data_IF_922538303805
#
_entry.id   IF_922538303805
#
_cell.length_a   1.000
_cell.length_b   1.000
_cell.length_c   1.000
_cell.angle_alpha   90.00
_cell.angle_beta   90.00
_cell.angle_gamma   90.00
#
_symmetry.space_group_name_H-M   'P 1'
#
loop_
_entity.id
_entity.type
_entity.pdbx_description
1 polymer ?
#
# COMPACT_ATOMS: atom_id res chain seq x y z
N UNK A 1 -8.95 -9.89 -9.48
CA UNK A 1 -9.54 -8.69 -8.61
C UNK A 1 -11.13 -9.74 -8.63
N UNK A 2 -11.59 -9.45 -7.88
CA UNK A 2 -12.73 -10.43 -7.59
C UNK A 2 -14.05 -9.31 -8.02
N UNK A 3 -14.83 -9.55 -8.47
CA UNK A 3 -15.96 -8.59 -9.34
C UNK A 3 -17.22 -8.72 -7.63
N UNK A 4 -17.26 -7.30 -7.82
CA UNK A 4 -18.01 -6.86 -6.80
C UNK A 4 -19.30 -6.28 -8.12
N UNK A 5 -20.25 -7.35 -7.96
CA UNK A 5 -22.16 -6.49 -8.51
C UNK A 5 -21.86 -5.04 -8.04
N UNK A 6 -22.10 -4.62 -9.06
CA UNK A 6 -23.04 -2.83 -9.32
C UNK A 6 -24.07 -3.20 -8.33
N UNK A 7 -24.31 -2.65 -6.49
CA UNK A 7 -25.18 -2.18 -6.09
C UNK A 7 -25.73 -0.67 -6.01
N UNK A 8 -26.48 -0.35 -6.54
CA UNK A 8 -26.75 0.97 -6.28
C UNK A 8 -27.23 1.09 -5.11
N UNK A 9 -26.56 2.81 -4.48
CA UNK A 9 -26.79 2.97 -3.38
C UNK A 9 -28.20 4.35 -4.09
N UNK A 10 -29.44 4.12 -3.12
CA UNK A 10 -30.25 5.34 -2.83
C UNK A 10 -30.09 6.22 -1.87
N UNK A 11 -29.71 7.20 -1.64
CA UNK A 11 -29.32 8.33 -1.24
C UNK A 11 -30.37 8.32 -0.27
N UNK A 12 -29.72 8.68 1.02
CA UNK A 12 -29.97 9.07 2.36
C UNK A 12 -30.54 7.93 3.91
N UNK A 13 -29.20 7.86 4.25
CA UNK A 13 -29.92 7.46 5.83
C UNK A 13 -28.66 7.68 7.05
N UNK A 14 -27.80 9.01 7.30
CA UNK A 14 -27.21 9.47 7.81
C UNK A 14 -28.37 8.77 9.63
N UNK A 15 -27.70 7.64 10.37
CA UNK A 15 -27.93 7.85 11.81
C UNK A 15 -26.84 7.44 12.59
N UNK A 16 -26.02 8.68 13.13
CA UNK A 16 -25.46 8.12 14.44
C UNK A 16 -26.05 7.51 15.33
N UNK A 17 -25.80 6.54 15.97
CA UNK A 17 -26.59 6.35 17.33
C UNK A 17 -25.46 6.20 18.62
N UNK A 18 -25.78 7.26 19.39
CA UNK A 18 -25.15 7.46 20.65
C UNK A 18 -25.92 6.87 21.54
N UNK A 19 -24.68 6.80 22.85
CA UNK A 19 -25.84 6.28 24.73
C UNK A 19 -25.01 4.99 25.01
N UNK A 20 -23.76 5.18 26.01
CA UNK A 20 -24.16 5.61 27.47
C UNK A 20 -24.96 5.01 28.06
N UNK A 21 -24.54 3.82 28.89
CA UNK A 21 -25.64 2.95 29.53
C UNK A 21 -24.25 3.32 31.00
N UNK A 22 -24.23 3.95 32.28
CA UNK A 22 -23.54 4.09 33.29
C UNK A 22 -24.64 3.28 34.53
N UNK A 23 -24.41 2.51 34.87
CA UNK A 23 -24.59 1.53 35.87
C UNK A 23 -24.46 2.04 37.31
N UNK A 24 -25.34 2.61 38.27
CA UNK A 24 -24.79 2.73 39.64
C UNK A 24 -24.87 2.38 40.65
N UNK A 25 -24.28 1.77 41.36
CA UNK A 25 -24.30 1.19 42.93
C UNK A 25 -25.12 1.64 43.69
N UNK A 26 -25.80 1.01 44.52
CA UNK A 26 -26.82 1.42 45.59
C UNK A 26 -26.07 0.69 47.11
N UNK A 27 -25.66 2.35 47.55
CA UNK A 27 -25.12 2.21 48.98
C UNK A 27 -26.49 2.18 50.24
N UNK A 28 -26.73 1.38 50.55
CA UNK A 28 -27.48 1.30 52.15
C UNK A 28 -26.73 2.10 52.87
N UNK A 29 -27.48 3.56 53.56
CA UNK A 29 -27.08 3.71 54.97
C UNK A 29 -27.92 3.48 55.92
N UNK A 30 -27.65 3.05 57.47
CA UNK A 30 -28.76 2.70 58.77
C UNK A 30 -29.33 4.01 59.33
N UNK A 31 -29.95 3.53 59.35
CA UNK A 31 -31.13 4.61 60.61
C UNK A 31 -31.62 3.93 61.86
N UNK A 32 -30.98 4.00 62.61
CA UNK A 32 -32.13 3.62 64.33
C UNK A 32 -32.91 4.54 64.51
N UNK A 33 -33.55 3.80 65.52
CA UNK A 33 -34.42 4.28 67.13
C UNK A 33 -35.88 3.83 66.81
N UNK A 34 -36.71 3.56 67.83
CA UNK A 34 -36.30 3.05 68.91
C UNK A 34 -37.63 2.21 70.01
N UNK A 35 -37.23 2.01 70.99
CA UNK A 35 -38.68 1.44 72.38
C UNK A 35 -39.16 0.38 72.27
N UNK A 36 -39.16 -0.05 73.36
CA UNK A 36 -40.38 -1.23 73.98
C UNK A 36 -40.04 -1.77 75.07
N UNK A 37 -40.46 -1.30 76.24
CA UNK A 37 -40.34 -1.30 77.94
C UNK A 37 -40.29 -3.01 78.36
N UNK A 38 -39.71 -3.09 79.40
CA UNK A 38 -39.87 -3.42 80.66
C UNK A 38 -40.25 -5.51 80.90
N UNK A 39 -39.65 -6.19 81.58
CA UNK A 39 -39.59 -6.87 82.64
C UNK A 39 -38.28 -7.66 83.64
N UNK A 40 -38.73 -7.31 85.05
CA UNK A 40 -37.47 -7.67 86.29
C UNK A 40 -36.97 -9.26 86.02
N UNK A 41 -36.00 -9.59 86.55
CA UNK A 41 -35.95 -10.58 87.59
C UNK A 41 -34.36 -10.49 88.16
N UNK A 42 -34.35 -10.58 89.31
CA UNK A 42 -33.15 -10.36 90.08
C UNK A 42 -32.61 -11.61 90.33
N UNK A 43 -31.49 -12.24 89.66
CA UNK A 43 -30.97 -12.89 90.39
C UNK A 43 -29.37 -12.70 90.85
N UNK A 44 -28.90 -12.24 91.88
CA UNK A 44 -27.42 -12.20 92.11
C UNK A 44 -26.79 -13.49 92.25
N UNK A 45 -26.15 -13.82 91.62
CA UNK A 45 -25.13 -14.38 91.59
C UNK A 45 -23.35 -13.84 91.48
N UNK A 46 -22.57 -14.03 92.88
CA UNK A 46 -21.24 -13.19 93.03
C UNK A 46 -20.59 -14.42 92.25
N UNK A 47 -20.05 -14.55 91.38
CA UNK A 47 -18.66 -15.00 91.16
C UNK A 47 -18.08 -14.60 89.91
N UNK A 48 -16.75 -13.85 90.15
CA UNK A 48 -15.22 -14.12 89.40
C UNK A 48 -15.51 -13.04 88.87
N UNK A 49 -14.61 -12.10 88.52
CA UNK A 49 -13.74 -11.47 88.24
C UNK A 49 -13.56 -11.54 86.78
N UNK A 50 -14.15 -11.29 86.09
CA UNK A 50 -13.82 -10.72 84.51
C UNK A 50 -13.15 -9.66 84.19
N UNK A 51 -11.92 -9.72 83.99
CA UNK A 51 -10.63 -9.30 82.98
C UNK A 51 -11.15 -8.53 82.05
N UNK A 52 -12.18 -7.19 81.69
CA UNK A 52 -12.42 -6.49 80.80
C UNK A 52 -10.65 -6.66 79.86
N UNK A 53 -11.35 -7.42 78.66
CA UNK A 53 -10.46 -7.40 77.86
C UNK A 53 -10.47 -5.74 76.97
N UNK A 54 -9.12 -5.16 76.97
CA UNK A 54 -9.10 -4.23 76.76
C UNK A 54 -9.22 -4.37 75.40
N UNK A 55 -9.73 -4.06 74.25
CA UNK A 55 -10.31 -3.81 73.01
C UNK A 55 -8.73 -3.47 72.36
N UNK A 56 -8.07 -4.30 72.42
CA UNK A 56 -6.84 -3.95 71.41
C UNK A 56 -7.23 -3.04 70.10
N UNK A 57 -6.83 -2.23 69.79
CA UNK A 57 -7.32 -1.75 68.59
C UNK A 57 -6.60 -2.87 67.28
N UNK A 58 -7.35 -3.15 67.27
CA UNK A 58 -7.17 -3.91 65.68
C UNK A 58 -7.04 -2.91 64.20
N UNK A 59 -6.94 -2.39 64.32
CA UNK A 59 -6.76 -0.72 63.33
C UNK A 59 -5.00 -1.08 62.65
N UNK A 60 -4.08 -1.27 63.59
CA UNK A 60 -3.19 -2.24 63.41
C UNK A 60 -3.08 -2.99 62.00
N UNK A 61 -3.58 -3.97 62.46
CA UNK A 61 -3.60 -5.15 61.54
C UNK A 61 -4.88 -5.20 60.28
N UNK A 62 -5.35 -4.23 60.42
CA UNK A 62 -5.91 -3.50 58.66
C UNK A 62 -5.23 -3.07 58.07
N UNK A 63 -4.27 -2.01 58.53
CA UNK A 63 -3.43 -1.15 58.24
C UNK A 63 -2.28 -1.83 57.21
N UNK A 64 -2.14 -3.37 57.97
CA UNK A 64 -1.39 -4.35 57.53
C UNK A 64 -1.73 -4.62 55.91
N UNK A 65 -2.91 -4.96 56.57
CA UNK A 65 -3.83 -6.17 55.15
C UNK A 65 -4.19 -4.85 53.79
N UNK A 66 -4.37 -3.19 54.19
CA UNK A 66 -4.41 -2.41 52.99
C UNK A 66 -3.23 -2.15 52.51
N UNK A 67 -2.11 -1.84 53.02
CA UNK A 67 -0.85 -2.06 52.80
C UNK A 67 -0.44 -2.94 51.89
N UNK A 68 -0.62 -3.86 52.01
CA UNK A 68 -0.13 -5.49 51.08
C UNK A 68 -0.86 -5.42 50.01
N UNK A 69 -2.07 -5.12 50.06
CA UNK A 69 -3.34 -4.81 48.86
C UNK A 69 -3.03 -4.39 48.11
N UNK A 70 -2.62 -2.62 48.71
CA UNK A 70 -1.93 -1.54 48.32
C UNK A 70 -1.12 -2.17 46.55
N UNK A 71 0.00 -2.84 47.57
CA UNK A 71 1.38 -2.85 46.89
C UNK A 71 0.65 -3.80 45.79
N UNK A 72 -0.03 -4.77 45.85
CA UNK A 72 -0.04 -5.67 44.64
C UNK A 72 -1.18 -5.12 43.45
N UNK A 73 -2.03 -4.09 43.92
CA UNK A 73 -2.57 -3.46 43.44
C UNK A 73 -1.66 -2.29 42.30
N UNK A 74 -0.59 -1.81 42.77
CA UNK A 74 0.43 -1.27 41.99
C UNK A 74 1.02 -2.17 41.18
N UNK A 75 1.63 -3.62 41.77
CA UNK A 75 2.09 -4.49 40.98
C UNK A 75 1.33 -4.98 39.68
N UNK A 76 0.09 -4.95 39.49
CA UNK A 76 -0.90 -5.52 38.64
C UNK A 76 -1.09 -4.68 37.74
N UNK A 77 -0.96 -3.05 38.05
CA UNK A 77 -0.99 -1.88 37.57
C UNK A 77 0.26 -1.52 36.39
N UNK A 78 1.22 -2.12 37.04
CA UNK A 78 2.52 -1.97 36.84
C UNK A 78 2.18 -3.17 35.31
N UNK A 79 2.09 -3.94 35.67
CA UNK A 79 1.88 -5.09 34.62
C UNK A 79 0.80 -4.46 32.93
N UNK A 80 -0.74 -4.40 33.61
CA UNK A 80 -1.37 -3.78 32.57
C UNK A 80 -1.10 -2.91 31.85
N UNK A 81 -0.67 -1.69 32.72
CA UNK A 81 -0.26 -0.01 31.91
C UNK A 81 0.76 -0.03 30.94
N UNK A 82 1.61 -0.36 32.36
CA UNK A 82 3.27 -0.58 31.39
C UNK A 82 3.45 -1.36 30.10
N UNK A 83 2.52 -2.57 30.10
CA UNK A 83 2.99 -3.48 28.95
C UNK A 83 1.89 -3.21 28.11
N UNK A 84 0.75 -2.39 28.48
CA UNK A 84 0.19 -1.33 27.64
C UNK A 84 0.33 -0.70 26.79
N UNK A 85 1.81 0.22 27.29
CA UNK A 85 2.75 1.30 26.35
C UNK A 85 3.37 0.31 25.80
N UNK A 86 4.00 -0.23 26.41
CA UNK A 86 4.94 -1.12 24.96
C UNK A 86 3.87 -1.78 23.53
N UNK A 87 2.92 -2.42 23.87
CA UNK A 87 1.97 -2.85 23.03
C UNK A 87 1.20 -1.47 21.89
N UNK A 88 1.35 -0.49 22.31
CA UNK A 88 1.08 0.67 21.56
C UNK A 88 2.03 1.14 20.86
N UNK A 89 3.22 1.57 21.86
CA UNK A 89 3.95 1.88 20.91
C UNK A 89 5.24 0.51 20.09
N UNK A 90 4.66 -0.24 19.88
CA UNK A 90 5.09 -1.57 19.07
C UNK A 90 4.27 -1.06 18.00
N UNK A 91 3.34 -0.89 17.61
CA UNK A 91 2.83 -0.52 16.95
C UNK A 91 3.01 0.98 16.15
N UNK A 92 3.10 2.00 16.93
CA UNK A 92 3.41 2.98 15.96
C UNK A 92 5.35 2.87 15.84
N UNK A 93 6.11 2.39 16.29
CA UNK A 93 7.05 1.80 15.80
C UNK A 93 6.65 1.48 14.42
N UNK A 94 6.42 0.30 14.36
CA UNK A 94 6.39 -0.13 13.27
C UNK A 94 5.72 1.14 12.19
N UNK A 95 4.27 1.71 12.09
CA UNK A 95 4.39 2.73 11.29
C UNK A 95 5.03 3.52 10.99
N UNK A 96 6.16 3.59 12.15
CA UNK A 96 7.17 4.67 12.09
C UNK A 96 8.07 4.43 10.79
N UNK A 97 8.44 2.87 10.86
CA UNK A 97 9.21 2.15 10.15
C UNK A 97 8.68 1.76 8.91
N UNK A 98 7.63 1.51 8.91
CA UNK A 98 7.24 1.26 7.37
C UNK A 98 6.44 3.04 6.43
N UNK A 99 6.26 3.76 7.25
CA UNK A 99 6.12 5.27 6.55
C UNK A 99 7.88 5.46 6.46
N UNK A 100 8.64 5.35 6.62
CA UNK A 100 10.02 5.72 6.52
C UNK A 100 10.48 4.71 5.08
N UNK A 101 10.55 3.76 5.67
CA UNK A 101 11.24 2.77 4.19
C UNK A 101 10.26 2.80 3.22
N UNK A 102 8.94 3.43 3.25
CA UNK A 102 7.89 3.58 1.86
C UNK A 102 8.81 5.02 1.13
N UNK A 103 8.32 6.08 2.13
CA UNK A 103 8.97 7.33 1.62
C UNK A 103 10.74 7.32 1.46
N UNK A 104 11.40 6.45 1.49
CA UNK A 104 12.73 6.53 1.25
C UNK A 104 13.01 5.33 -0.51
N UNK A 105 11.65 4.20 -0.49
CA UNK A 105 11.17 4.15 -1.57
C UNK A 105 11.21 5.09 -2.57
N UNK A 106 10.46 5.37 -2.29
CA UNK A 106 9.57 6.73 -3.49
C UNK A 106 10.48 7.46 -3.43
N UNK A 107 11.55 8.31 -2.66
CA UNK A 107 12.43 9.17 -2.88
C UNK A 107 13.68 8.72 -4.12
N UNK A 108 13.76 7.44 -3.62
CA UNK A 108 14.61 6.59 -4.71
C UNK A 108 13.84 6.68 -6.32
N UNK A 109 12.65 6.45 -5.97
CA UNK A 109 11.70 6.51 -7.16
C UNK A 109 11.88 7.61 -8.34
N UNK A 110 12.03 8.78 -7.86
CA UNK A 110 11.69 9.70 -8.33
C UNK A 110 13.24 10.45 -8.01
N UNK A 111 14.08 9.50 -8.11
CA UNK A 111 15.49 10.38 -8.00
C UNK A 111 16.01 10.36 -9.46
N UNK A 112 16.42 12.34 -9.80
CA UNK A 112 16.62 12.38 -11.18
C UNK A 112 17.86 12.05 -11.51
N UNK A 113 19.12 11.13 -10.49
CA UNK A 113 20.43 10.33 -10.94
C UNK A 113 20.28 9.10 -10.90
N UNK A 114 18.66 8.46 -11.52
CA UNK A 114 19.00 7.58 -11.66
C UNK A 114 18.73 6.22 -10.51
N UNK A 115 18.54 6.55 -9.62
CA UNK A 115 18.49 5.54 -8.38
C UNK A 115 19.74 5.35 -7.68
N UNK A 116 20.79 5.94 -7.86
CA UNK A 116 22.06 5.73 -8.01
C UNK A 116 22.88 5.93 -6.66
N UNK A 117 22.16 6.99 -6.13
CA UNK A 117 22.76 7.47 -4.98
C UNK A 117 22.83 7.35 -3.87
N UNK A 118 23.52 6.20 -3.18
CA UNK A 118 23.52 5.61 -1.90
C UNK A 118 23.97 6.08 -0.60
N UNK A 119 24.46 7.32 -0.81
CA UNK A 119 25.32 8.29 -0.11
C UNK A 119 24.47 8.04 1.01
N UNK A 120 25.00 8.34 2.46
CA UNK A 120 23.89 9.45 3.80
C UNK A 120 23.43 10.57 3.84
N UNK A 121 23.86 11.57 2.19
CA UNK A 121 23.30 12.56 2.05
C UNK A 121 22.48 12.45 1.31
N UNK A 122 22.39 10.91 0.74
CA UNK A 122 21.05 10.78 -0.66
C UNK A 122 19.72 11.14 -0.58
N UNK A 123 18.82 11.21 -1.47
CA UNK A 123 17.19 11.59 -1.16
C UNK A 123 16.65 10.47 -0.43
N UNK A 124 17.13 9.33 -0.83
CA UNK A 124 15.99 7.92 -0.52
C UNK A 124 16.27 7.89 1.15
N UNK A 125 17.98 8.02 1.69
CA UNK A 125 17.89 8.08 2.83
C UNK A 125 17.23 9.48 3.68
N UNK A 126 17.83 10.46 3.35
CA UNK A 126 17.17 11.82 3.68
C UNK A 126 15.58 11.82 4.22
N UNK A 127 14.90 11.39 3.05
CA UNK A 127 13.34 11.29 3.02
C UNK A 127 13.19 10.01 3.74
N UNK A 128 13.56 8.41 4.04
CA UNK A 128 13.29 8.15 5.03
C UNK A 128 13.55 8.25 6.58
N UNK A 129 14.94 8.72 7.21
CA UNK A 129 14.77 9.35 7.83
C UNK A 129 14.02 10.88 8.40
N UNK A 130 13.62 11.39 7.25
CA UNK A 130 12.67 13.18 7.92
C UNK A 130 11.05 11.62 8.27
N UNK A 131 10.76 11.24 7.54
CA UNK A 131 9.71 10.70 7.12
C UNK A 131 9.36 9.38 8.89
N UNK A 132 10.56 8.05 9.07
CA UNK A 132 10.59 7.81 9.88
C UNK A 132 10.83 8.64 11.46
N UNK A 133 10.95 9.77 11.89
CA UNK A 133 11.14 10.72 12.55
C UNK A 133 9.43 11.37 12.53
N UNK A 134 9.49 11.98 11.72
CA UNK A 134 7.80 12.33 11.82
C UNK A 134 6.45 11.88 12.44
N UNK A 135 6.65 10.55 11.96
CA UNK A 135 5.73 9.26 13.14
C UNK A 135 6.51 9.59 14.32
N UNK A 136 5.48 9.70 15.65
CA UNK A 136 5.58 9.55 16.74
C UNK A 136 5.21 8.59 17.38
N UNK A 137 6.14 8.13 18.58
CA UNK A 137 6.01 6.90 19.19
C UNK A 137 5.55 7.66 20.85
N UNK A 138 4.58 7.47 21.04
CA UNK A 138 4.27 8.09 22.62
C UNK A 138 4.22 9.96 22.63
N UNK A 139 4.04 10.30 21.72
CA UNK A 139 4.25 11.73 21.31
C UNK A 139 5.90 12.41 21.12
N UNK A 140 6.62 11.24 21.15
CA UNK A 140 8.13 11.64 20.61
C UNK A 140 8.25 10.98 19.43
N UNK A 141 9.43 11.94 19.18
CA UNK A 141 9.88 10.99 17.93
C UNK A 141 11.09 9.70 17.98
N UNK A 142 10.89 8.88 16.87
CA UNK A 142 12.04 7.73 17.39
C UNK A 142 13.02 8.60 17.63
N UNK A 143 14.22 7.54 17.83
CA UNK A 143 15.53 7.45 17.39
C UNK A 143 15.96 6.48 16.20
N UNK A 144 16.28 7.19 15.40
CA UNK A 144 16.64 6.70 14.07
C UNK A 144 18.08 7.34 13.54
N UNK A 145 19.48 6.84 13.33
CA UNK A 145 20.30 7.11 13.32
C UNK A 145 20.50 6.66 11.08
N UNK A 146 20.66 7.88 10.56
CA UNK A 146 20.81 7.80 8.86
C UNK A 146 22.16 6.56 8.94
N UNK A 147 23.25 6.70 9.55
CA UNK A 147 24.73 5.70 9.37
C UNK A 147 24.09 4.26 9.51
N UNK A 148 23.06 4.09 10.22
CA UNK A 148 23.28 2.54 11.06
C UNK A 148 21.52 1.84 10.72
N UNK A 149 20.78 2.64 10.60
CA UNK A 149 19.29 2.27 10.67
C UNK A 149 19.02 2.44 9.37
N UNK A 150 19.24 3.34 8.66
CA UNK A 150 18.68 3.50 7.11
C UNK A 150 19.54 3.00 6.00
N UNK A 151 19.10 1.90 5.75
CA UNK A 151 20.32 1.56 4.51
C UNK A 151 19.48 0.44 3.49
N UNK A 152 20.44 0.42 2.01
CA UNK A 152 20.30 -0.31 1.42
C UNK A 152 20.41 -1.43 1.25
N UNK A 153 19.76 -2.75 1.64
CA UNK A 153 19.78 -4.09 1.32
C UNK A 153 19.39 -4.78 0.34
N UNK A 154 19.76 -5.63 -0.15
CA UNK A 154 19.58 -6.85 -1.08
C UNK A 154 19.06 -8.18 -0.50
N UNK A 155 18.32 -8.20 0.49
CA UNK A 155 17.52 -9.06 1.30
C UNK A 155 15.99 -8.94 1.35
N UNK A 156 15.68 -9.94 1.45
CA UNK A 156 15.99 -11.31 0.45
C UNK A 156 15.89 -11.18 -0.65
N UNK A 157 16.97 -12.29 -1.21
CA UNK A 157 17.68 -11.75 -2.51
C UNK A 157 16.42 -11.63 -3.38
N UNK A 158 15.24 -12.50 -3.99
CA UNK A 158 14.30 -12.78 -4.17
C UNK A 158 13.45 -11.44 -4.74
N UNK A 159 13.63 -10.61 -3.93
CA UNK A 159 12.87 -9.26 -3.95
C UNK A 159 13.66 -8.16 -3.87
N UNK A 160 14.74 -7.74 -3.02
CA UNK A 160 15.89 -7.01 -3.19
C UNK A 160 16.60 -6.30 -4.21
N UNK A 161 17.62 -8.04 -4.79
CA UNK A 161 18.49 -7.97 -5.42
C UNK A 161 17.90 -8.01 -6.50
N UNK A 162 18.66 -6.67 -7.79
CA UNK A 162 17.91 -6.91 -9.30
C UNK A 162 19.30 -7.67 -10.36
N UNK A 163 18.71 -7.31 -11.28
CA UNK A 163 19.89 -8.79 -12.10
C UNK A 163 21.33 -7.46 -12.55
N UNK A 164 21.43 -6.24 -12.50
CA UNK A 164 22.54 -5.71 -11.95
C UNK A 164 23.38 -6.03 -11.10
N UNK A 165 22.95 -6.96 -9.57
CA UNK A 165 23.25 -7.03 -8.11
C UNK A 165 23.45 -5.69 -6.99
N UNK A 166 22.29 -4.93 -7.71
CA UNK A 166 21.85 -3.61 -6.84
C UNK A 166 20.95 -3.88 -5.98
N UNK A 167 20.99 -3.43 -4.80
CA UNK A 167 20.01 -3.66 -3.56
C UNK A 167 18.86 -2.45 -4.30
N UNK A 168 17.49 -3.24 -4.32
CA UNK A 168 16.24 -2.17 -4.76
C UNK A 168 15.68 -2.00 -3.56
N UNK A 169 15.94 -2.25 -2.82
CA UNK A 169 15.48 -2.10 -1.48
C UNK A 169 15.65 -1.11 -0.06
N UNK A 170 15.30 -0.55 0.61
CA UNK A 170 15.50 0.06 1.60
C UNK A 170 14.71 0.06 3.13
N UNK A 171 15.68 0.00 3.84
CA UNK A 171 15.62 -1.02 5.07
C UNK A 171 15.59 0.21 5.82
N UNK A 172 14.28 0.38 7.05
CA UNK A 172 14.46 1.45 8.04
C UNK A 172 14.52 0.74 9.52
N UNK A 173 15.09 0.32 10.33
CA UNK A 173 15.24 0.19 11.78
C UNK A 173 14.90 1.59 13.15
N UNK A 174 13.83 1.65 13.61
CA UNK A 174 13.49 2.61 14.35
C UNK A 174 13.11 2.29 15.79
N UNK A 175 13.96 2.80 16.91
CA UNK A 175 14.27 2.66 17.91
C UNK A 175 13.60 3.54 19.21
N UNK A 176 12.81 3.07 20.11
CA UNK A 176 12.25 3.62 21.15
C UNK A 176 12.89 2.92 22.55
N UNK A 177 13.85 2.79 22.75
CA UNK A 177 14.79 2.47 23.93
C UNK A 177 15.65 3.12 24.86
N UNK A 178 16.34 2.12 26.05
CA UNK A 178 17.23 2.53 26.94
C UNK A 178 18.82 2.79 26.00
N UNK A 179 19.15 2.09 25.13
CA UNK A 179 20.05 1.93 24.40
C UNK A 179 20.60 3.14 23.72
N UNK A 180 19.67 3.56 23.12
CA UNK A 180 19.46 5.25 22.53
C UNK A 180 19.03 6.48 23.38
N UNK A 181 19.04 5.86 24.23
CA UNK A 181 18.67 7.17 25.26
C UNK A 181 17.34 7.68 25.28
N UNK A 182 16.04 7.17 24.38
CA UNK A 182 14.84 7.66 24.22
C UNK A 182 13.72 6.13 24.47
N UNK A 183 13.86 5.92 25.73
CA UNK A 183 12.79 4.42 25.95
C UNK A 183 11.47 4.90 26.28
N UNK A 184 10.77 4.09 25.99
CA UNK A 184 9.55 4.36 26.35
C UNK A 184 8.82 4.26 28.05
N UNK A 185 8.15 5.85 28.36
CA UNK A 185 7.75 5.71 30.03
C UNK A 185 7.16 4.67 30.44
N UNK A 186 7.67 4.65 31.68
CA UNK A 186 7.20 3.66 32.69
C UNK A 186 6.54 4.48 33.48
N UNK A 187 5.37 4.26 33.84
CA UNK A 187 4.10 4.91 34.70
C UNK A 187 4.14 4.21 35.87
N UNK A 188 3.69 3.09 36.10
CA UNK A 188 3.56 2.00 37.47
C UNK A 188 4.87 1.18 37.53
N UNK A 189 5.88 0.50 36.46
CA UNK A 189 7.27 0.31 36.76
C UNK A 189 8.25 1.18 37.76
N UNK A 190 7.96 2.13 37.96
CA UNK A 190 9.47 3.08 38.62
C UNK A 190 8.97 2.84 40.26
N UNK A 191 8.08 2.28 40.58
CA UNK A 191 7.22 1.79 42.14
C UNK A 191 8.06 0.44 42.62
N UNK A 192 8.20 -0.06 41.35
CA UNK A 192 9.24 -1.87 41.60
C UNK A 192 10.75 -1.32 41.05
N UNK A 193 11.05 -0.41 40.44
CA UNK A 193 12.69 -0.19 40.27
C UNK A 193 12.50 -0.90 38.87
N UNK A 194 11.08 -0.46 37.75
CA UNK A 194 11.19 -1.00 36.56
C UNK A 194 11.42 0.50 35.80
N UNK A 195 12.08 1.10 35.46
CA UNK A 195 12.26 2.45 35.07
C UNK A 195 12.35 2.48 33.34
N UNK A 196 12.89 1.20 32.65
CA UNK A 196 13.22 1.51 31.64
C UNK A 196 12.75 0.01 30.67
N UNK A 197 11.84 0.42 29.61
CA UNK A 197 10.96 -0.43 28.81
C UNK A 197 11.58 0.33 27.16
N UNK A 198 11.29 -0.61 26.69
CA UNK A 198 11.73 -0.02 24.90
C UNK A 198 10.80 -1.03 23.75
N UNK A 199 11.00 -0.48 22.41
CA UNK A 199 10.33 -1.50 21.67
C UNK A 199 11.73 -0.72 20.18
N UNK A 200 11.28 -1.95 19.53
CA UNK A 200 12.16 -1.58 17.90
C UNK A 200 11.15 -1.86 16.62
N UNK A 201 11.51 -1.66 15.94
CA UNK A 201 10.90 -1.73 14.61
C UNK A 201 11.74 -1.72 13.20
N UNK A 202 11.25 -2.75 12.32
CA UNK A 202 12.01 -2.97 11.04
C UNK A 202 10.66 -2.94 9.96
N UNK A 203 10.90 -2.00 9.24
CA UNK A 203 10.38 -2.39 7.57
C UNK A 203 11.69 -2.25 6.50
N UNK A 204 10.75 -2.77 5.31
CA UNK A 204 11.63 -2.82 4.29
C UNK A 204 10.86 -2.64 3.14
N UNK A 205 10.97 -1.58 2.40
CA UNK A 205 10.33 -1.42 1.13
C UNK A 205 11.16 -1.45 -0.09
N UNK A 206 10.49 -2.26 -1.11
CA UNK A 206 11.04 -2.21 -2.73
C UNK A 206 10.91 -1.48 -3.85
N UNK A 207 11.70 -0.80 -4.41
CA UNK A 207 11.70 -0.18 -5.76
C UNK A 207 11.47 -1.44 -6.25
N UNK A 208 9.75 -1.38 -7.86
CA UNK A 208 10.32 -2.06 -8.91
C UNK A 208 9.82 -1.18 -10.39
N UNK A 209 10.25 -1.19 -10.80
CA UNK A 209 9.94 -0.93 -12.09
C UNK A 209 8.43 -1.25 -12.63
N UNK A 210 7.99 -0.52 -13.15
CA UNK A 210 6.09 -0.65 -13.71
C UNK A 210 6.49 -1.09 -15.32
N UNK A 211 7.59 -2.06 -15.43
CA UNK A 211 7.70 -2.93 -16.74
C UNK A 211 6.85 -4.09 -17.20
N UNK A 212 5.99 -4.34 -16.18
CA UNK A 212 4.94 -5.59 -16.29
C UNK A 212 3.56 -5.30 -16.04
N UNK A 213 2.83 -6.06 -16.18
CA UNK A 213 1.10 -6.53 -15.84
C UNK A 213 0.99 -7.56 -16.15
N UNK A 214 -0.08 -8.10 -15.18
CA UNK A 214 -0.47 -9.69 -15.33
C UNK A 214 -2.17 -9.49 -16.22
N UNK A 215 -2.42 -8.22 -16.68
CA UNK A 215 -3.37 -8.11 -17.32
C UNK A 215 -3.71 -7.39 -18.36
N UNK A 216 -2.44 -7.58 -19.32
CA UNK A 216 -2.38 -7.53 -20.68
C UNK A 216 -3.32 -8.09 -21.36
N UNK A 217 -4.04 -7.29 -22.67
CA UNK A 217 -4.84 -7.96 -23.44
C UNK A 217 -4.08 -8.34 -24.54
N UNK A 218 -4.61 -9.38 -25.41
CA UNK A 218 -4.03 -9.99 -26.52
C UNK A 218 -4.04 -9.75 -27.59
N UNK A 219 -3.57 -8.21 -27.56
CA UNK A 219 -4.10 -7.18 -28.89
C UNK A 219 -3.04 -6.68 -28.70
N UNK A 220 -1.71 -6.78 -29.49
CA UNK A 220 -0.43 -5.85 -29.43
C UNK A 220 -0.38 -4.74 -30.84
N UNK A 221 -0.35 -3.53 -30.23
CA UNK A 221 -0.55 -2.39 -31.13
C UNK A 221 1.16 -2.04 -31.72
N UNK A 222 1.46 -2.12 -32.75
CA UNK A 222 2.58 -0.94 -32.95
C UNK A 222 2.76 0.38 -32.04
N UNK A 223 4.34 0.33 -31.74
CA UNK A 223 4.13 1.72 -31.05
C UNK A 223 4.75 2.31 -31.84
N UNK A 224 4.80 3.79 -31.23
CA UNK A 224 5.25 4.74 -32.06
C UNK A 224 6.42 4.82 -32.80
N UNK A 225 6.92 5.22 -33.68
CA UNK A 225 8.44 4.97 -34.54
C UNK A 225 8.52 6.82 -34.97
N UNK A 226 10.00 7.03 -35.41
CA UNK A 226 10.52 8.00 -36.58
C UNK A 226 10.02 7.47 -37.30
N UNK A 227 8.50 8.07 -38.08
CA UNK A 227 8.31 8.53 -39.76
C UNK A 227 9.72 9.09 -40.48
N UNK A 228 10.14 8.77 -41.28
CA UNK A 228 11.21 9.37 -42.35
C UNK A 228 10.80 9.35 -43.21
N UNK A 229 9.61 8.46 -43.83
CA UNK A 229 9.48 8.48 -44.80
C UNK A 229 7.73 8.36 -44.94
N UNK A 230 7.55 9.84 -45.24
CA UNK A 230 5.69 10.38 -44.94
C UNK A 230 5.66 9.33 -46.89
N UNK A 231 4.74 8.51 -46.86
CA UNK A 231 3.96 7.94 -48.09
C UNK A 231 2.49 8.32 -48.46
N UNK A 232 1.64 9.32 -47.13
CA UNK A 232 0.94 9.49 -47.46
C UNK A 232 0.15 10.73 -46.83
N UNK A 233 -0.29 11.76 -47.77
CA UNK A 233 -0.53 13.07 -47.87
C UNK A 233 -1.56 13.60 -46.92
N UNK A 234 -1.66 14.42 -46.09
CA UNK A 234 -0.73 15.73 -47.03
C UNK A 234 -0.53 16.38 -45.22
N UNK A 235 1.13 16.94 -45.23
CA UNK A 235 1.76 18.07 -45.62
C UNK A 235 1.96 18.60 -43.87
N UNK A 236 3.35 18.14 -42.55
CA UNK A 236 3.72 19.23 -41.93
C UNK A 236 4.00 18.38 -41.13
N UNK A 237 5.19 18.78 -40.66
CA UNK A 237 6.60 18.39 -41.68
C UNK A 237 7.30 17.43 -41.56
N UNK A 238 7.78 16.72 -42.49
CA UNK A 238 7.93 15.14 -43.34
C UNK A 238 8.60 14.34 -42.49
N UNK A 239 8.43 14.17 -40.85
CA UNK A 239 9.14 13.70 -39.88
C UNK A 239 7.63 13.29 -38.55
N UNK A 240 6.81 13.61 -38.78
CA UNK A 240 5.93 13.59 -37.93
C UNK A 240 5.01 12.58 -37.97
N UNK A 241 4.75 11.61 -37.17
CA UNK A 241 3.94 10.21 -36.90
C UNK A 241 2.74 10.57 -36.79
N UNK A 242 1.60 10.02 -37.49
CA UNK A 242 0.37 10.49 -37.84
C UNK A 242 -0.44 9.10 -38.03
N UNK A 243 -1.72 8.66 -37.69
CA UNK A 243 -2.35 7.68 -38.00
C UNK A 243 -2.50 6.61 -39.11
N UNK A 244 -2.29 7.77 -39.92
CA UNK A 244 -1.93 7.10 -41.04
C UNK A 244 -0.87 6.42 -42.34
N UNK A 245 0.13 6.57 -40.98
CA UNK A 245 1.25 5.82 -42.04
C UNK A 245 1.84 4.38 -41.16
N UNK A 246 2.60 4.22 -42.60
CA UNK A 246 3.15 2.99 -42.37
C UNK A 246 4.69 2.75 -42.02
N UNK A 247 5.33 1.98 -41.38
CA UNK A 247 6.56 1.63 -41.22
C UNK A 247 7.15 1.40 -42.41
N UNK A 248 7.89 1.94 -43.21
CA UNK A 248 8.45 1.93 -44.25
C UNK A 248 10.27 1.66 -44.15
N UNK A 249 11.01 0.55 -43.95
CA UNK A 249 12.25 0.09 -44.54
C UNK A 249 12.82 -0.28 -45.59
N UNK A 250 11.79 -0.69 -46.39
CA UNK A 250 12.08 -0.92 -48.16
C UNK A 250 11.10 -0.37 -48.89
N UNK A 251 11.51 -0.06 -49.86
CA UNK A 251 10.55 0.37 -51.72
C UNK A 251 10.43 -0.76 -52.06
N UNK A 252 9.12 -1.40 -52.60
CA UNK A 252 9.11 -2.00 -53.93
C UNK A 252 8.98 -2.06 -55.14
N UNK A 253 9.85 -2.26 -56.01
CA UNK A 253 10.08 -2.11 -57.36
C UNK A 253 9.70 -3.49 -58.30
N UNK A 254 8.59 -3.59 -58.34
CA UNK A 254 8.02 -4.85 -58.68
C UNK A 254 8.07 -6.54 -58.23
N UNK A 255 8.22 -7.33 -58.40
CA UNK A 255 8.80 -8.30 -57.20
C UNK A 255 9.92 -8.03 -55.99
N UNK A 256 10.90 -7.01 -55.94
CA UNK A 256 11.58 -7.15 -55.16
C UNK A 256 11.72 -5.51 -54.30
N UNK A 257 12.47 -5.97 -53.33
CA UNK A 257 12.59 -4.84 -51.85
C UNK A 257 13.79 -4.62 -52.15
N UNK A 258 14.10 -3.08 -51.88
CA UNK A 258 15.52 -2.78 -51.73
C UNK A 258 15.24 -1.73 -50.80
N UNK A 259 16.12 -1.64 -49.83
CA UNK A 259 16.18 -1.03 -48.65
C UNK A 259 16.43 0.69 -49.08
N UNK A 260 15.60 1.58 -48.30
CA UNK A 260 15.05 2.48 -47.99
C UNK A 260 16.59 3.14 -48.13
N UNK A 261 17.13 4.51 -48.63
CA UNK A 261 18.63 5.21 -48.36
C UNK A 261 18.06 5.91 -46.81
N UNK A 262 16.78 6.59 -46.26
CA UNK A 262 16.60 6.82 -44.73
C UNK A 262 15.40 6.06 -44.43
N UNK A 263 15.27 5.11 -43.76
CA UNK A 263 14.72 3.96 -43.51
C UNK A 263 13.50 4.84 -42.12
N UNK A 264 12.76 4.37 -42.02
CA UNK A 264 11.93 4.66 -40.63
C UNK A 264 12.37 3.92 -39.40
N UNK A 265 12.26 4.50 -38.11
CA UNK A 265 13.34 4.05 -37.25
C UNK A 265 12.42 3.62 -35.81
N UNK A 266 12.68 2.44 -35.47
CA UNK A 266 11.83 2.54 -33.88
C UNK A 266 13.12 2.16 -33.40
N UNK A 267 13.09 2.85 -31.94
CA UNK A 267 14.06 2.67 -30.49
C UNK A 267 12.85 1.87 -29.70
N UNK A 268 13.45 1.20 -28.98
CA UNK A 268 12.64 0.36 -28.18
C UNK A 268 12.37 0.80 -26.69
N UNK A 269 11.73 1.04 -26.05
CA UNK A 269 11.51 1.35 -24.71
C UNK A 269 12.34 0.34 -23.65
N UNK A 270 13.00 1.28 -22.83
CA UNK A 270 13.88 0.36 -22.19
C UNK A 270 13.38 1.10 -20.09
N UNK A 271 13.82 0.57 -19.35
CA UNK A 271 13.38 0.97 -17.81
C UNK A 271 13.70 2.77 -17.60
N UNK A 272 14.38 3.18 -18.16
CA UNK A 272 14.31 4.98 -18.36
C UNK A 272 13.92 6.14 -19.38
N UNK A 273 13.64 5.50 -20.48
CA UNK A 273 13.78 5.55 -21.65
C UNK A 273 12.71 5.21 -22.56
N UNK A 274 11.32 5.69 -23.13
CA UNK A 274 10.58 5.48 -23.61
C UNK A 274 10.87 5.01 -25.04
N UNK A 275 11.64 5.22 -25.63
CA UNK A 275 12.00 5.35 -26.96
C UNK A 275 11.12 6.39 -27.54
N UNK A 276 11.12 5.65 -29.01
CA UNK A 276 10.22 6.33 -30.58
C UNK A 276 8.75 6.31 -29.91
N UNK A 277 8.48 5.49 -28.68
CA UNK A 277 7.06 5.02 -28.19
C UNK A 277 5.76 6.31 -27.95
N UNK A 278 4.89 5.54 -27.29
CA UNK A 278 3.52 6.62 -26.79
C UNK A 278 4.09 6.91 -25.68
N UNK A 279 3.74 8.46 -25.04
CA UNK A 279 4.01 8.34 -23.78
C UNK A 279 2.88 9.10 -23.27
N UNK A 280 2.59 9.31 -21.60
CA UNK A 280 1.35 9.74 -21.03
C UNK A 280 1.65 11.04 -21.37
N UNK A 281 2.62 11.79 -20.91
CA UNK A 281 2.99 12.97 -21.62
C UNK A 281 2.29 13.88 -22.89
N UNK A 282 2.63 12.91 -23.35
CA UNK A 282 2.22 13.96 -25.02
C UNK A 282 1.20 12.82 -25.87
N UNK A 283 0.72 12.06 -25.55
CA UNK A 283 -0.47 11.21 -26.27
C UNK A 283 -1.16 10.73 -25.63
N UNK A 284 -1.81 11.09 -24.05
CA UNK A 284 -2.97 10.72 -23.43
C UNK A 284 -3.78 11.19 -23.98
N UNK A 285 -5.31 10.43 -24.57
CA UNK A 285 -6.42 11.24 -25.42
C UNK A 285 -6.43 11.01 -26.68
N UNK A 286 -5.54 10.70 -27.05
CA UNK A 286 -5.17 10.19 -28.87
C UNK A 286 -6.09 8.97 -28.82
N UNK A 287 -6.58 9.33 -29.89
CA UNK A 287 -7.29 8.26 -30.86
C UNK A 287 -7.32 7.46 -31.80
N UNK A 288 -6.79 6.08 -31.66
CA UNK A 288 -6.60 5.12 -32.18
C UNK A 288 -7.70 4.32 -32.94
N UNK A 289 -7.75 4.23 -34.40
CA UNK A 289 -8.64 2.88 -35.30
C UNK A 289 -8.22 1.70 -35.19
N UNK A 290 -8.29 1.19 -34.35
CA UNK A 290 -7.52 -0.57 -34.53
C UNK A 290 -8.12 -1.33 -35.72
N UNK A 291 -7.55 -1.24 -36.62
CA UNK A 291 -7.39 -2.58 -38.00
C UNK A 291 -6.54 -3.50 -37.61
N UNK A 292 -7.03 -4.53 -37.98
CA UNK A 292 -6.20 -5.84 -38.05
C UNK A 292 -5.32 -6.05 -39.44
N UNK A 293 -4.45 -6.11 -39.33
CA UNK A 293 -3.38 -6.09 -40.23
C UNK A 293 -2.37 -7.49 -40.52
N UNK A 294 -2.15 -7.51 -41.53
CA UNK A 294 -0.91 -8.62 -41.80
C UNK A 294 0.27 -8.42 -41.30
N UNK A 295 1.56 -9.61 -40.94
CA UNK A 295 2.79 -8.84 -40.58
C UNK A 295 3.88 -8.23 -41.59
N UNK A 296 3.04 -8.35 -43.02
CA UNK A 296 3.27 -7.77 -44.01
C UNK A 296 3.38 -5.77 -44.23
N UNK A 297 2.84 -5.77 -42.96
CA UNK A 297 2.50 -4.06 -43.20
C UNK A 297 2.19 -3.44 -41.96
N UNK A 298 3.72 -2.64 -41.12
CA UNK A 298 3.08 -2.63 -39.92
C UNK A 298 2.39 -0.88 -40.19
N UNK A 299 1.03 -0.96 -39.61
CA UNK A 299 0.47 0.44 -39.74
C UNK A 299 -0.03 1.41 -38.34
N UNK A 300 -0.29 2.35 -38.54
CA UNK A 300 -0.78 2.90 -37.20
C UNK A 300 -1.62 2.60 -36.52
N UNK A 301 -2.23 2.01 -35.32
CA UNK A 301 -3.22 1.39 -35.38
C UNK A 301 -3.47 0.05 -35.44
N UNK A 302 -2.78 0.16 -36.26
CA UNK A 302 -3.09 -1.70 -36.66
C UNK A 302 -2.42 -2.47 -35.20
N UNK A 303 -3.27 -3.76 -35.40
CA UNK A 303 -2.83 -4.99 -34.43
C UNK A 303 -2.54 -6.17 -34.97
N UNK A 304 -1.67 -6.21 -34.56
CA UNK A 304 -1.40 -8.07 -34.00
C UNK A 304 -1.74 -8.84 -32.93
N UNK A 305 -2.64 -9.46 -32.96
CA UNK A 305 -3.27 -11.12 -32.20
C UNK A 305 -2.18 -12.01 -31.68
N UNK A 306 -1.96 -11.47 -30.28
CA UNK A 306 -0.35 -12.59 -29.41
C UNK A 306 -1.19 -13.42 -28.55
N UNK A 307 -0.41 -14.50 -28.27
CA UNK A 307 -1.17 -15.98 -27.01
C UNK A 307 -0.07 -15.58 -26.15
N UNK A 308 -1.39 -15.21 -25.13
CA UNK A 308 -1.01 -14.72 -23.97
C UNK A 308 -0.38 -16.20 -23.32
N UNK A 309 0.74 -16.29 -22.16
CA UNK A 309 1.37 -17.56 -21.67
C UNK A 309 -0.52 -17.95 -20.71
N UNK A 310 -0.24 -19.16 -20.63
CA UNK A 310 -1.68 -19.60 -20.22
C UNK A 310 -2.45 -19.94 -21.39
N UNK A 311 -3.36 -21.57 -20.83
CA UNK A 311 -4.09 -21.85 -21.97
C UNK A 311 -5.48 -21.38 -21.41
N UNK A 312 -6.12 -20.29 -21.45
CA UNK A 312 -7.52 -19.46 -21.45
C UNK A 312 -7.68 -19.19 -22.52
N UNK A 313 -7.07 -19.37 -23.84
CA UNK A 313 -8.20 -19.07 -24.60
C UNK A 313 -8.19 -17.80 -25.20
N UNK A 314 -7.92 -16.93 -26.33
CA UNK A 314 -7.61 -15.29 -26.82
C UNK A 314 -9.17 -14.75 -26.36
N UNK A 315 -10.23 -15.27 -26.46
CA UNK A 315 -11.28 -14.17 -26.34
C UNK A 315 -11.48 -14.23 -24.74
N UNK A 316 -11.24 -15.06 -24.16
CA UNK A 316 -11.61 -14.84 -22.42
C UNK A 316 -10.33 -14.19 -21.75
N UNK A 317 -9.17 -13.95 -22.58
CA UNK A 317 -8.13 -13.04 -22.21
C UNK A 317 -8.43 -11.84 -22.25
N UNK A 318 -9.39 -11.49 -23.09
CA UNK A 318 -9.63 -9.92 -23.53
C UNK A 318 -10.80 -9.94 -22.25
N UNK A 319 -12.03 -10.29 -22.26
CA UNK A 319 -12.64 -10.05 -20.70
C UNK A 319 -11.91 -10.17 -19.51
N UNK A 320 -10.66 -11.03 -19.14
CA UNK A 320 -10.57 -10.54 -17.85
C UNK A 320 -8.98 -10.89 -17.93
N UNK A 321 -8.53 -10.67 -16.61
CA UNK A 321 -6.83 -10.78 -16.65
C UNK A 321 -6.39 -12.23 -16.79
N UNK A 322 -5.51 -12.53 -17.25
CA UNK A 322 -5.11 -13.76 -17.18
C UNK A 322 -3.71 -14.36 -15.95
N UNK A 323 -3.36 -12.92 -15.14
CA UNK A 323 -2.86 -13.59 -14.11
C UNK A 323 -1.22 -13.89 -14.02
N UNK A 324 -0.83 -13.76 -15.69
CA UNK A 324 0.47 -14.17 -15.90
C UNK A 324 1.19 -13.16 -15.97
N UNK A 325 2.17 -12.67 -15.57
CA UNK A 325 2.68 -11.04 -15.48
C UNK A 325 3.49 -11.61 -16.74
N UNK A 326 3.35 -10.18 -17.93
CA UNK A 326 4.39 -9.98 -18.96
C UNK A 326 5.12 -8.79 -18.67
N UNK A 327 6.42 -8.90 -19.28
CA UNK A 327 7.16 -8.08 -18.79
C UNK A 327 7.89 -7.12 -20.21
N UNK A 328 8.06 -6.02 -20.32
CA UNK A 328 9.02 -5.53 -21.69
C UNK A 328 10.40 -6.31 -21.77
N UNK A 329 10.21 -6.66 -23.21
CA UNK A 329 11.09 -7.23 -23.70
C UNK A 329 10.40 -8.77 -23.36
N UNK A 330 9.65 -9.78 -23.27
CA UNK A 330 9.32 -10.63 -23.45
C UNK A 330 8.64 -10.97 -25.27
N UNK A 331 8.82 -12.11 -25.43
CA UNK A 331 8.47 -12.34 -26.84
C UNK A 331 7.28 -13.06 -26.97
N UNK A 332 6.09 -12.39 -27.39
CA UNK A 332 4.81 -13.41 -27.31
C UNK A 332 4.53 -13.84 -28.93
N UNK A 333 4.47 -14.99 -29.05
CA UNK A 333 4.12 -16.18 -30.28
C UNK A 333 2.39 -15.14 -30.57
N UNK A 334 2.60 -15.00 -31.75
CA UNK A 334 1.46 -14.59 -33.01
C UNK A 334 -0.21 -15.49 -32.53
N UNK A 335 -1.18 -15.33 -32.72
CA UNK A 335 -1.89 -16.11 -32.31
C UNK A 335 -2.42 -16.48 -33.87
N UNK A 336 -2.59 -18.30 -33.48
CA UNK A 336 -3.09 -18.60 -35.00
C UNK A 336 -4.27 -19.21 -35.45
N UNK A 337 -5.55 -18.54 -34.46
CA UNK A 337 -6.76 -18.81 -34.68
C UNK A 337 -7.10 -18.40 -36.29
N UNK A 338 -7.93 -19.19 -36.78
CA UNK A 338 -8.78 -18.50 -37.96
C UNK A 338 -8.41 -16.87 -38.21
N UNK A 339 -8.36 -16.17 -39.61
CA UNK A 339 -8.10 -14.82 -39.64
C UNK A 339 -9.39 -14.44 -39.53
N UNK A 340 -10.66 -14.74 -39.62
CA UNK A 340 -12.01 -14.33 -39.89
C UNK A 340 -12.72 -14.79 -38.55
N UNK A 341 -11.97 -15.37 -37.18
CA UNK A 341 -12.51 -15.82 -36.25
C UNK A 341 -11.55 -14.86 -35.01
N UNK A 342 -10.80 -14.56 -35.24
CA UNK A 342 -9.56 -13.52 -34.43
C UNK A 342 -10.47 -12.16 -34.50
N UNK A 343 -11.24 -11.66 -35.76
CA UNK A 343 -11.10 -10.54 -35.95
C UNK A 343 -12.84 -9.93 -35.52
N UNK A 344 -13.30 -10.82 -35.52
CA UNK A 344 -14.77 -11.18 -34.40
C UNK A 344 -14.82 -11.21 -33.17
N UNK A 345 -13.46 -11.74 -32.79
CA UNK A 345 -13.02 -12.47 -31.18
C UNK A 345 -12.56 -10.69 -30.52
N UNK A 346 -12.16 -10.24 -31.17
CA UNK A 346 -11.65 -8.96 -30.94
C UNK A 346 -12.78 -8.27 -30.72
N UNK A 347 -13.78 -7.77 -31.57
CA UNK A 347 -14.63 -7.21 -31.53
C UNK A 347 -15.73 -7.61 -30.44
N UNK A 348 -16.02 -8.66 -30.14
CA UNK A 348 -16.95 -9.19 -29.57
C UNK A 348 -16.15 -9.26 -27.80
N UNK A 349 -14.99 -9.30 -27.84
CA UNK A 349 -14.49 -9.09 -26.66
C UNK A 349 -14.46 -7.76 -26.01
N UNK A 350 -14.13 -6.52 -26.68
CA UNK A 350 -13.88 -5.19 -26.23
C UNK A 350 -15.64 -4.73 -26.24
N UNK A 351 -16.35 -5.05 -27.02
CA UNK A 351 -17.82 -4.70 -26.60
C UNK A 351 -18.29 -5.38 -25.49
N UNK A 352 -18.11 -6.54 -25.16
CA UNK A 352 -18.17 -6.78 -23.75
C UNK A 352 -17.46 -6.13 -22.56
N UNK A 353 -16.44 -5.34 -22.64
CA UNK A 353 -15.84 -4.71 -21.97
C UNK A 353 -16.53 -3.36 -21.99
N UNK A 354 -16.99 -2.70 -23.00
CA UNK A 354 -17.73 -1.57 -23.12
C UNK A 354 -18.83 -1.88 -22.21
N UNK A 355 -19.86 -2.93 -22.79
CA UNK A 355 -20.86 -3.00 -21.81
C UNK A 355 -21.05 -3.70 -20.23
N UNK A 356 -19.69 -3.83 -20.19
CA UNK A 356 -19.80 -3.58 -18.26
C UNK A 356 -19.59 -2.40 -17.87
N UNK A 357 -19.47 -1.17 -19.25
CA UNK A 357 -19.87 0.18 -18.27
C UNK A 357 -19.95 1.01 -19.40
N UNK A 358 -21.09 1.36 -19.76
CA UNK A 358 -21.88 1.29 -20.87
C UNK A 358 -22.20 3.03 -20.83
N UNK A 359 -21.65 3.65 -19.67
CA UNK A 359 -21.45 5.28 -19.45
C UNK A 359 -20.31 5.55 -19.92
N UNK A 360 -18.96 4.92 -19.50
CA UNK A 360 -18.23 5.51 -19.36
C UNK A 360 -17.58 6.54 -20.70
N UNK A 361 -17.08 7.87 -20.45
CA UNK A 361 -16.99 8.64 -21.96
C UNK A 361 -15.67 9.41 -21.42
N UNK A 362 -14.92 9.37 -22.65
CA UNK A 362 -13.98 10.71 -22.48
C UNK A 362 -14.05 11.68 -22.39
N UNK A 363 -13.25 12.62 -21.40
CA UNK A 363 -13.89 13.67 -21.33
C UNK A 363 -12.01 14.59 -21.82
N UNK A 364 -12.25 14.93 -22.98
CA UNK A 364 -10.72 15.40 -23.37
C UNK A 364 -10.29 17.07 -22.85
N UNK A 365 -11.47 17.57 -22.03
CA UNK A 365 -11.04 18.85 -21.19
C UNK A 365 -10.26 18.62 -20.01
N UNK A 366 -10.51 17.36 -18.87
CA UNK A 366 -9.85 17.19 -18.23
C UNK A 366 -9.11 15.67 -18.40
N UNK A 367 -8.99 15.49 -20.02
CA UNK A 367 -7.83 13.94 -19.95
C UNK A 367 -8.29 13.02 -18.59
N UNK A 368 -9.67 12.76 -19.07
CA UNK A 368 -9.91 11.56 -17.95
C UNK A 368 -11.19 11.07 -18.29
N UNK A 369 -11.65 9.61 -18.11
CA UNK A 369 -12.64 8.78 -17.90
C UNK A 369 -13.34 9.09 -16.91
N UNK A 370 -15.18 10.30 -17.86
CA UNK A 370 -16.26 10.56 -16.92
C UNK A 370 -17.18 9.22 -16.97
N UNK A 371 -18.34 9.55 -15.85
CA UNK A 371 -19.68 8.57 -15.69
C UNK A 371 -19.09 7.34 -15.71
N UNK A 372 -17.63 7.10 -15.40
CA UNK A 372 -17.09 5.60 -15.43
C UNK A 372 -17.40 4.95 -13.66
N UNK A 373 -17.99 4.03 -13.54
CA UNK A 373 -17.93 3.37 -12.08
C UNK A 373 -16.34 2.71 -11.88
N UNK A 374 -15.65 2.46 -12.75
CA UNK A 374 -14.31 2.04 -12.20
C UNK A 374 -13.53 3.34 -11.25
N UNK A 375 -12.98 3.45 -10.48
CA UNK A 375 -11.78 4.30 -9.88
C UNK A 375 -11.18 4.98 -10.45
N UNK A 376 -10.69 6.00 -11.19
CA UNK A 376 -9.75 6.24 -11.84
C UNK A 376 -8.29 5.98 -11.40
N UNK A 377 -7.34 4.97 -12.90
CA UNK A 377 -6.45 4.73 -12.91
C UNK A 377 -5.39 5.58 -12.17
N UNK A 378 -4.86 5.25 -10.55
CA UNK A 378 -4.13 6.47 -10.27
C UNK A 378 -3.09 6.02 -11.27
N UNK A 379 -2.08 7.16 -11.95
CA UNK A 379 -1.27 7.02 -12.65
C UNK A 379 0.42 6.19 -12.62
#
# INVERSE_FOLDING_TARGET
MRSRHCRQCPAGSCRQRTSWGARQVRVGTSVENADGAINAELSVKQETDMNRPKRSSERGAILLHVAIAMLALIAVNTFVVDYGVMWVGRRQAQNAADAGALAGAVAMAFDPEGWTDRSETGPARLAALQVARSNAIWGEPPDVNIATDVFFTDQPAAQCRDTDGNARCIRVNVYRNQERGNSLPALFGVAVGLTEQGVRATATARVAVADGTDCIKPVAIPDKWRDVNDTTAPTAPAETWTQDDTFETHAQTGNNWFPLANPDAYVAPSETDPGTGFTVAADLGMWLVLSKHTPASVGAGAYTPVQLPGDRGFRDNIKECNGIAVVIGDTLPTEDESTTDIGDSVHKGFKHLIDLDPHAEWDPSTNSVVNSCAQDATP
#
